data_IF_747137302858
#
_entry.id   IF_747137302858
#
_cell.length_a   1.000
_cell.length_b   1.000
_cell.length_c   1.000
_cell.angle_alpha   90.00
_cell.angle_beta   90.00
_cell.angle_gamma   90.00
#
_symmetry.space_group_name_H-M   'P 1'
#
loop_
_entity.id
_entity.type
_entity.pdbx_description
1 polymer ?
#
# COMPACT_ATOMS: atom_id res chain seq x y z
N UNK A 1 -25.19 -6.89 -5.68
CA UNK A 1 -25.70 -5.74 -5.57
C UNK A 1 -24.55 -4.39 -5.28
N UNK A 2 -23.99 -4.44 -4.70
CA UNK A 2 -23.25 -3.04 -4.59
C UNK A 2 -21.83 -3.39 -5.34
N UNK A 3 -21.19 -4.61 -4.88
CA UNK A 3 -19.74 -5.22 -5.91
C UNK A 3 -20.41 -5.30 -7.37
N UNK A 4 -21.35 -5.71 -7.87
CA UNK A 4 -21.79 -5.73 -9.28
C UNK A 4 -21.85 -4.41 -10.02
N UNK A 5 -21.85 -2.96 -9.36
CA UNK A 5 -22.47 -1.64 -9.67
C UNK A 5 -20.76 -1.36 -9.98
N UNK A 6 -19.68 -1.78 -8.81
CA UNK A 6 -18.62 -1.47 -8.91
C UNK A 6 -17.87 -2.24 -9.94
N UNK A 7 -17.79 -3.02 -9.44
CA UNK A 7 -17.15 -3.90 -11.15
C UNK A 7 -17.36 -3.49 -12.31
N UNK A 8 -19.27 -2.74 -12.72
CA UNK A 8 -19.27 -1.97 -13.92
C UNK A 8 -18.80 -0.86 -14.06
N UNK A 9 -18.63 0.18 -12.76
CA UNK A 9 -17.81 0.95 -13.36
C UNK A 9 -16.17 0.81 -12.95
N UNK A 10 -15.69 -0.05 -12.74
CA UNK A 10 -14.34 -0.46 -13.02
C UNK A 10 -13.41 -1.53 -14.17
N UNK A 11 -15.30 -1.56 -14.73
CA UNK A 11 -14.77 -2.99 -16.54
C UNK A 11 -14.00 -1.49 -16.97
N UNK A 12 -14.41 -0.68 -17.77
CA UNK A 12 -13.78 0.10 -18.59
C UNK A 12 -12.47 0.70 -17.92
N UNK A 13 -12.08 0.86 -16.40
CA UNK A 13 -11.08 1.51 -16.05
C UNK A 13 -9.69 0.64 -15.91
N UNK A 14 -10.27 -0.60 -16.04
CA UNK A 14 -9.12 -2.14 -16.46
C UNK A 14 -8.67 -2.16 -17.48
N UNK A 15 -9.39 -1.48 -18.99
CA UNK A 15 -9.00 -1.25 -20.05
C UNK A 15 -8.06 -0.68 -20.65
N UNK A 16 -8.17 0.64 -19.77
CA UNK A 16 -7.38 1.85 -19.79
C UNK A 16 -6.41 1.86 -19.08
N UNK A 17 -5.40 1.11 -18.90
CA UNK A 17 -3.76 1.03 -17.70
C UNK A 17 -4.06 1.52 -16.18
N UNK A 18 -5.18 1.32 -15.57
CA UNK A 18 -5.05 1.98 -14.25
C UNK A 18 -4.34 0.86 -13.06
N UNK A 19 -4.01 1.35 -12.50
CA UNK A 19 -3.24 0.18 -11.43
C UNK A 19 -4.56 0.36 -10.31
N UNK A 20 -4.85 -0.87 -9.60
CA UNK A 20 -6.29 -1.27 -9.15
C UNK A 20 -5.97 -1.69 -7.53
N UNK A 21 -6.03 -0.59 -6.47
CA UNK A 21 -5.33 -1.55 -5.17
C UNK A 21 -6.80 -1.32 -4.57
N UNK A 22 -7.45 -2.78 -3.74
CA UNK A 22 -8.43 -2.69 -3.24
C UNK A 22 -8.23 -3.42 -1.96
N UNK A 23 -9.09 -2.79 -1.13
CA UNK A 23 -9.48 -3.20 0.24
C UNK A 23 -10.23 -3.73 0.88
N UNK A 24 -10.85 -4.58 2.16
CA UNK A 24 -12.06 -4.96 2.46
C UNK A 24 -12.39 -4.60 4.21
N UNK A 25 -12.66 -3.73 4.57
CA UNK A 25 -12.70 -4.14 6.26
C UNK A 25 -13.89 -5.30 6.41
N UNK A 26 -13.16 -6.04 7.88
CA UNK A 26 -13.96 -7.18 8.22
C UNK A 26 -14.21 -6.71 9.80
N UNK A 27 -15.51 -7.03 10.04
CA UNK A 27 -15.92 -7.12 11.39
C UNK A 27 -15.91 -7.32 12.23
N UNK A 28 -14.74 -8.49 11.83
CA UNK A 28 -14.24 -9.87 12.75
C UNK A 28 -12.62 -9.71 12.67
N UNK A 29 -12.29 -8.50 12.17
CA UNK A 29 -10.48 -8.43 12.24
C UNK A 29 -10.24 -7.06 13.03
N UNK A 30 -10.85 -6.67 13.83
CA UNK A 30 -10.54 -5.17 14.56
C UNK A 30 -9.30 -5.43 15.01
N UNK A 31 -8.49 -6.78 15.48
CA UNK A 31 -7.75 -6.63 16.27
C UNK A 31 -5.87 -6.09 15.69
N UNK A 32 -5.95 -5.71 14.30
CA UNK A 32 -5.36 -5.64 14.24
C UNK A 32 -5.62 -4.01 13.07
N UNK A 33 -5.12 -2.68 13.59
CA UNK A 33 -5.46 -1.35 12.73
C UNK A 33 -4.84 -1.60 11.50
N UNK A 34 -5.44 -0.83 10.48
CA UNK A 34 -4.67 -1.04 8.97
C UNK A 34 -5.03 -1.94 8.13
N UNK A 35 -5.65 -2.97 8.56
CA UNK A 35 -5.28 -4.64 7.78
C UNK A 35 -6.32 -4.39 6.72
N UNK A 36 -7.40 -3.39 6.09
CA UNK A 36 -7.82 -3.44 5.12
C UNK A 36 -6.39 -2.69 4.08
N UNK A 37 -6.07 -1.90 4.33
CA UNK A 37 -5.28 -1.05 3.65
C UNK A 37 -4.11 -1.84 3.51
N UNK A 38 -2.87 -2.60 4.45
CA UNK A 38 -2.10 -2.92 4.42
C UNK A 38 -2.33 -4.31 3.66
N UNK A 39 -3.43 -5.31 3.71
CA UNK A 39 -3.88 -6.03 2.66
C UNK A 39 -3.45 -5.96 1.36
N UNK A 40 -4.45 -4.58 1.49
CA UNK A 40 -4.37 -3.99 -0.56
C UNK A 40 -3.18 -3.85 -0.89
N UNK A 41 -2.29 -3.03 -0.16
CA UNK A 41 -0.95 -2.55 -1.04
C UNK A 41 0.01 -3.77 -0.86
N UNK A 42 0.06 -4.32 0.28
CA UNK A 42 0.58 -5.88 0.23
C UNK A 42 0.42 -6.75 -1.39
N UNK A 43 -1.02 -6.72 -1.99
CA UNK A 43 -1.52 -7.41 -3.08
C UNK A 43 -0.65 -6.64 -4.31
N UNK A 44 -0.95 -5.24 -3.83
CA UNK A 44 0.03 -4.35 -5.13
C UNK A 44 1.30 -4.65 -5.24
N UNK A 45 1.74 -5.05 -4.24
CA UNK A 45 3.17 -5.41 -4.02
C UNK A 45 3.68 -6.74 -4.99
N UNK A 46 3.08 -7.44 -4.46
CA UNK A 46 3.08 -8.87 -5.07
C UNK A 46 2.94 -9.10 -6.65
N UNK A 47 1.90 -8.18 -6.50
CA UNK A 47 1.39 -8.44 -8.10
C UNK A 47 2.16 -7.61 -9.28
N UNK A 48 3.45 -6.49 -8.02
CA UNK A 48 4.45 -5.60 -8.96
C UNK A 48 5.69 -6.97 -9.01
N UNK A 49 6.16 -7.53 -8.36
CA UNK A 49 6.97 -9.03 -7.87
C UNK A 49 6.25 -9.79 -8.86
N UNK A 50 5.26 -10.13 -9.47
CA UNK A 50 5.17 -10.92 -10.68
C UNK A 50 5.10 -10.39 -11.69
N UNK A 51 5.24 -9.01 -11.97
CA UNK A 51 5.01 -8.32 -13.20
C UNK A 51 6.60 -7.87 -14.21
N UNK A 52 7.69 -8.81 -13.83
CA UNK A 52 8.69 -8.98 -14.55
C UNK A 52 9.92 -7.84 -14.02
N UNK A 53 11.09 -7.70 -14.06
CA UNK A 53 12.43 -6.95 -13.51
C UNK A 53 12.07 -5.81 -13.90
N UNK A 54 11.54 -5.19 -15.18
CA UNK A 54 11.46 -3.60 -15.72
C UNK A 54 10.58 -3.18 -14.49
N UNK A 55 9.62 -4.18 -14.01
CA UNK A 55 8.25 -3.13 -13.11
C UNK A 55 8.98 -3.30 -11.66
N UNK A 56 9.72 -4.13 -11.64
CA UNK A 56 10.11 -3.84 -9.82
C UNK A 56 11.39 -2.87 -9.98
N UNK A 57 12.20 -2.85 -10.99
CA UNK A 57 12.96 -1.83 -10.82
C UNK A 57 12.49 -0.73 -10.64
N UNK A 58 11.24 0.18 -11.60
CA UNK A 58 11.15 1.25 -11.64
C UNK A 58 10.73 1.23 -10.50
N UNK A 59 9.90 0.95 -9.83
CA UNK A 59 8.64 0.48 -8.51
C UNK A 59 9.90 0.67 -7.30
N UNK A 60 10.79 0.11 -7.45
CA UNK A 60 12.11 0.08 -6.46
C UNK A 60 12.59 0.98 -6.15
N UNK A 61 13.27 1.76 -7.67
CA UNK A 61 13.63 2.92 -7.63
C UNK A 61 13.29 4.32 -7.33
N UNK A 62 11.56 4.31 -7.36
CA UNK A 62 10.84 5.41 -7.37
C UNK A 62 10.42 5.32 -5.78
N UNK A 63 10.24 4.03 -5.08
CA UNK A 63 10.04 4.02 -3.68
C UNK A 63 11.56 4.52 -2.79
N UNK A 64 12.41 4.36 -3.11
CA UNK A 64 13.84 3.88 -2.32
C UNK A 64 14.34 6.15 -2.93
N UNK A 65 13.98 5.99 -4.04
CA UNK A 65 13.92 7.87 -4.27
C UNK A 65 13.13 8.34 -2.87
N UNK A 66 11.58 8.28 -3.33
CA UNK A 66 11.24 9.47 -2.01
C UNK A 66 11.09 8.59 -1.07
N UNK A 67 11.43 7.62 -0.25
CA UNK A 67 11.37 7.31 0.91
C UNK A 67 12.38 7.13 1.60
N UNK A 68 14.22 6.62 0.53
CA UNK A 68 15.05 6.39 1.03
C UNK A 68 15.22 5.58 2.45
N UNK A 69 16.28 5.23 2.99
CA UNK A 69 16.31 4.26 4.59
C UNK A 69 15.45 4.45 4.97
N UNK A 70 14.43 5.18 4.98
CA UNK A 70 12.81 4.95 5.97
C UNK A 70 11.88 4.30 5.28
N UNK A 71 12.28 3.49 4.31
CA UNK A 71 11.62 2.21 3.81
C UNK A 71 11.11 1.48 4.40
N UNK A 72 12.71 0.91 5.73
CA UNK A 72 12.25 -0.21 6.31
C UNK A 72 11.36 0.12 7.31
N UNK A 73 10.35 1.05 7.74
CA UNK A 73 9.34 0.92 8.39
C UNK A 73 8.59 0.71 7.79
N UNK A 74 7.98 0.12 6.45
CA UNK A 74 6.89 -0.29 5.74
C UNK A 74 7.17 -1.59 5.82
N UNK A 75 8.24 -2.34 5.80
CA UNK A 75 8.78 -3.83 5.60
C UNK A 75 8.12 -4.95 6.61
N UNK A 76 8.03 -4.03 7.48
CA UNK A 76 7.40 -5.19 8.74
C UNK A 76 5.82 -5.07 8.42
N UNK A 77 5.21 -4.33 7.69
CA UNK A 77 3.83 -4.06 7.26
C UNK A 77 3.14 -4.98 6.17
N UNK A 78 4.86 -4.57 4.79
CA UNK A 78 4.31 -4.87 3.57
C UNK A 78 5.45 -5.98 3.46
N UNK A 79 5.02 -7.26 3.83
CA UNK A 79 6.50 -8.29 3.25
C UNK A 79 6.40 -8.21 2.03
N UNK A 80 5.47 -8.04 0.75
CA UNK A 80 5.81 -8.17 -0.74
C UNK A 80 6.72 -7.14 -1.30
N UNK A 81 6.44 -6.02 -0.19
CA UNK A 81 7.47 -4.72 -0.60
C UNK A 81 8.88 -4.79 0.11
N UNK A 82 8.96 -5.50 0.88
CA UNK A 82 10.68 -6.04 1.06
C UNK A 82 11.06 -7.13 -0.19
N UNK A 83 10.43 -7.97 -0.80
CA UNK A 83 10.84 -8.59 -1.59
C UNK A 83 11.56 -7.81 -3.15
N UNK A 84 10.68 -6.57 -3.16
CA UNK A 84 11.09 -5.37 -4.44
C UNK A 84 12.25 -4.27 -4.19
N UNK A 85 12.34 -3.89 -2.53
CA UNK A 85 13.72 -3.16 -1.98
C UNK A 85 14.70 -3.71 -1.48
N UNK A 86 14.43 -5.07 -1.08
CA UNK A 86 15.43 -6.03 -0.51
C UNK A 86 16.15 -5.29 0.70
N UNK A 87 17.12 -5.75 1.26
CA UNK A 87 18.16 -5.36 1.97
C UNK A 87 18.58 -3.83 2.27
N UNK A 88 18.06 -3.16 1.33
CA UNK A 88 18.29 -1.38 1.15
C UNK A 88 17.83 -0.41 2.18
N UNK A 89 16.67 -1.28 2.92
CA UNK A 89 16.32 -0.56 4.09
C UNK A 89 16.20 -1.18 5.61
N UNK A 90 17.02 -0.17 6.20
CA UNK A 90 17.64 0.16 7.40
C UNK A 90 16.56 0.43 8.41
N UNK A 91 16.02 -0.63 9.05
CA UNK A 91 15.21 -0.54 10.19
C UNK A 91 16.05 0.55 11.37
N UNK A 92 15.12 1.46 11.78
CA UNK A 92 15.88 2.24 12.82
C UNK A 92 15.60 1.91 14.04
N UNK A 93 16.47 1.99 14.96
CA UNK A 93 16.47 1.56 16.39
C UNK A 93 14.98 2.36 17.17
N UNK A 94 15.04 1.27 17.90
CA UNK A 94 13.58 1.21 18.83
C UNK A 94 13.55 2.44 19.11
N UNK A 95 12.57 3.16 18.56
CA UNK A 95 11.68 4.38 19.13
C UNK A 95 10.48 4.15 19.86
N UNK A 96 9.75 4.94 20.67
CA UNK A 96 8.75 4.67 21.30
C UNK A 96 7.60 4.45 19.87
N UNK A 97 6.34 4.14 20.91
CA UNK A 97 5.07 3.89 20.34
C UNK A 97 4.57 4.26 19.28
N UNK A 98 4.59 5.99 19.81
CA UNK A 98 4.02 7.09 19.00
C UNK A 98 4.61 7.54 17.95
N UNK A 99 6.13 7.58 18.18
CA UNK A 99 7.04 7.61 16.84
C UNK A 99 6.95 7.15 16.09
N UNK A 100 6.87 5.65 16.25
CA UNK A 100 6.79 4.50 15.36
C UNK A 100 5.44 4.89 14.72
N UNK A 101 4.34 4.89 15.16
CA UNK A 101 3.22 5.43 14.43
C UNK A 101 3.46 6.73 13.45
N UNK A 102 4.47 7.74 13.58
CA UNK A 102 4.25 8.92 13.26
C UNK A 102 4.87 8.42 11.97
N UNK A 103 5.58 8.17 12.36
CA UNK A 103 6.95 7.87 11.65
C UNK A 103 6.33 6.88 9.95
N UNK A 104 5.38 5.97 10.79
CA UNK A 104 4.71 4.97 9.42
C UNK A 104 4.10 6.22 8.96
N UNK A 105 3.52 6.88 9.41
CA UNK A 105 2.33 7.63 8.45
C UNK A 105 3.27 8.42 7.46
N UNK A 106 4.10 8.90 8.08
CA UNK A 106 4.72 9.68 7.12
C UNK A 106 5.13 9.04 6.07
N UNK A 107 6.36 7.84 5.99
CA UNK A 107 6.85 7.07 4.89
C UNK A 107 5.61 6.48 4.20
N UNK A 108 5.04 6.10 4.77
CA UNK A 108 3.28 5.18 4.01
C UNK A 108 2.60 6.83 2.67
N UNK A 109 2.39 7.73 3.19
CA UNK A 109 2.37 8.84 2.56
C UNK A 109 2.72 9.17 1.55
N UNK A 110 4.45 9.30 1.61
CA UNK A 110 5.45 8.99 0.69
C UNK A 110 5.42 8.18 -0.39
N UNK A 111 5.12 6.84 0.12
CA UNK A 111 5.06 5.95 -1.07
C UNK A 111 3.23 6.22 -1.49
N UNK A 112 2.37 6.41 -0.71
CA UNK A 112 1.11 6.59 -1.82
C UNK A 112 1.17 7.32 -2.58
N UNK A 113 2.15 8.53 -2.53
CA UNK A 113 2.24 9.65 -3.17
C UNK A 113 3.35 9.17 -4.29
N UNK A 114 4.16 8.40 -4.45
CA UNK A 114 5.02 7.81 -5.59
C UNK A 114 4.78 6.79 -6.13
N UNK A 115 4.01 6.06 -5.66
CA UNK A 115 2.89 4.76 -6.32
C UNK A 115 1.81 5.45 -7.34
N UNK A 116 1.31 6.95 -6.96
CA UNK A 116 0.24 7.85 -7.50
C UNK A 116 0.72 8.53 -8.88
N UNK A 117 2.26 8.65 -8.97
CA UNK A 117 3.10 9.38 -9.83
C UNK A 117 3.70 8.90 -10.95
N UNK A 118 3.32 6.71 -10.06
CA UNK A 118 3.44 6.19 -11.82
C UNK A 118 3.24 6.53 -12.50
N UNK A 119 3.38 5.38 -13.40
CA UNK A 119 2.97 5.81 -15.27
C UNK A 119 1.12 5.20 -15.54
N UNK A 120 1.06 4.80 -14.57
CA UNK A 120 -0.70 4.39 -14.24
C UNK A 120 -1.38 5.13 -13.06
N UNK A 121 -2.52 5.91 -13.84
CA UNK A 121 -3.31 6.25 -12.88
C UNK A 121 -3.81 5.30 -11.33
N UNK A 122 -3.47 5.91 -10.49
CA UNK A 122 -4.10 4.75 -9.19
C UNK A 122 -5.16 4.79 -8.91
N UNK A 123 -6.26 3.83 -8.56
CA UNK A 123 -7.86 3.94 -8.27
C UNK A 123 -7.78 2.85 -6.80
N UNK A 124 -7.56 3.64 -5.63
CA UNK A 124 -7.74 3.25 -4.50
C UNK A 124 -9.50 3.17 -4.33
N UNK A 125 -9.54 1.54 -3.79
CA UNK A 125 -11.05 1.30 -3.46
C UNK A 125 -11.19 0.38 -1.95
N UNK A 126 -11.44 0.93 -1.23
CA UNK A 126 -11.99 1.07 0.03
C UNK A 126 -13.71 0.12 0.70
N UNK A 127 -13.99 -1.05 1.22
CA UNK A 127 -15.36 -1.63 0.85
C UNK A 127 -15.48 -1.53 2.51
N UNK A 128 -16.73 -1.37 2.93
CA UNK A 128 -17.50 -1.82 3.69
C UNK A 128 -16.56 -1.23 5.26
N UNK A 129 -16.20 0.68 4.93
CA UNK A 129 -15.89 1.71 6.15
C UNK A 129 -16.31 1.72 7.17
N UNK A 130 -17.60 1.16 7.30
CA UNK A 130 -18.29 1.27 8.87
C UNK A 130 -17.70 0.48 9.72
N UNK A 131 -16.79 -0.73 9.16
CA UNK A 131 -15.59 -1.66 10.25
C UNK A 131 -14.44 -0.97 10.32
N UNK A 132 -14.25 0.37 9.69
CA UNK A 132 -12.77 1.06 9.68
C UNK A 132 -12.39 1.19 11.51
N UNK A 133 -11.29 0.88 11.34
CA UNK A 133 -10.65 1.22 12.70
C UNK A 133 -10.27 3.07 12.76
N UNK A 134 -9.89 3.75 13.94
CA UNK A 134 -10.07 4.99 13.72
C UNK A 134 -8.52 5.61 13.12
N UNK A 135 -7.55 4.54 13.02
CA UNK A 135 -6.43 5.09 12.66
C UNK A 135 -6.41 4.46 11.02
N UNK A 136 -7.04 3.76 10.61
CA UNK A 136 -7.41 3.30 9.41
C UNK A 136 -8.09 4.81 8.15
N UNK A 137 -9.19 5.49 9.44
CA UNK A 137 -9.63 6.66 8.96
C UNK A 137 -9.00 8.02 8.98
N UNK A 138 -7.77 7.70 9.64
CA UNK A 138 -7.00 9.05 9.93
C UNK A 138 -5.62 9.46 8.61
N UNK A 139 -5.88 7.88 8.18
CA UNK A 139 -4.10 8.00 7.71
C UNK A 139 -4.37 8.89 5.80
#
# INVERSE_FOLDING_TARGET
GKTSLVRAVMTPLLGDGFTFISGKFDQLQHAQPLTAIISAFDRYFDEVSGSGAECIDVTKNAILEDTGDCCGVLTDFFPSLGQIVGSHCVIPAQIGPKEAQHRFEYVFRLMVRTIAKLSKPVVFFLDDLQWADELSLRI
#
